data_IF_592943710325
#
_entry.id   IF_592943710325
#
_cell.length_a   1.000
_cell.length_b   1.000
_cell.length_c   1.000
_cell.angle_alpha   90.00
_cell.angle_beta   90.00
_cell.angle_gamma   90.00
#
_symmetry.space_group_name_H-M   'P 1'
#
loop_
_entity.id
_entity.type
_entity.pdbx_description
1 polymer ?
#
# COMPACT_ATOMS: atom_id res chain seq x y z
N UNK A 1 15.75 26.57 -4.56
CA UNK A 1 15.05 27.45 -3.72
C UNK A 1 14.21 26.55 -2.82
N UNK A 2 14.17 27.36 -1.91
CA UNK A 2 13.41 27.23 -0.73
C UNK A 2 11.75 28.41 -0.39
N UNK A 3 10.23 27.79 0.04
CA UNK A 3 9.57 28.65 0.06
C UNK A 3 9.56 29.22 1.60
N UNK A 4 10.12 30.16 1.77
CA UNK A 4 10.06 30.74 2.99
C UNK A 4 8.86 30.85 3.76
N UNK A 5 8.77 29.87 4.87
CA UNK A 5 7.57 30.10 5.26
C UNK A 5 6.46 29.54 5.03
N UNK A 6 6.59 28.30 4.63
CA UNK A 6 5.50 27.08 4.19
C UNK A 6 4.67 26.79 4.39
N UNK A 7 4.68 27.01 5.99
CA UNK A 7 3.63 26.40 6.79
C UNK A 7 2.65 27.30 6.88
N UNK A 8 2.75 28.58 6.48
CA UNK A 8 1.84 29.78 7.10
C UNK A 8 0.97 29.58 5.39
N UNK A 9 1.22 28.63 4.62
CA UNK A 9 0.02 28.79 3.15
C UNK A 9 -0.74 27.29 3.50
N UNK A 10 -1.86 27.05 3.23
CA UNK A 10 -2.83 26.43 3.41
C UNK A 10 -3.32 25.47 1.99
N UNK A 11 -3.29 26.71 0.63
CA UNK A 11 -3.43 26.49 -1.06
C UNK A 11 -2.46 26.49 -1.52
N UNK A 12 -2.01 25.46 -2.54
CA UNK A 12 -0.91 25.07 -3.37
C UNK A 12 -1.73 24.99 -5.00
N UNK A 13 -0.98 25.80 -5.73
CA UNK A 13 -1.72 25.48 -7.15
C UNK A 13 -0.51 25.54 -8.15
N UNK A 14 0.23 24.44 -8.60
CA UNK A 14 0.84 23.78 -9.48
C UNK A 14 0.40 24.05 -11.38
N UNK A 15 0.58 24.72 -12.04
CA UNK A 15 -0.07 24.45 -13.43
C UNK A 15 0.97 23.68 -14.85
N UNK A 16 0.80 23.05 -15.46
CA UNK A 16 1.57 23.03 -16.70
C UNK A 16 1.85 24.20 -17.59
N UNK A 17 0.51 25.12 -17.32
CA UNK A 17 1.30 26.21 -18.48
C UNK A 17 2.66 27.08 -17.72
N UNK A 18 2.71 26.94 -16.34
CA UNK A 18 3.88 27.82 -15.95
C UNK A 18 4.82 26.83 -15.16
N UNK A 19 5.60 26.01 -15.44
CA UNK A 19 6.40 24.62 -15.29
C UNK A 19 7.09 25.61 -13.99
N UNK A 20 7.69 24.72 -13.11
CA UNK A 20 8.15 25.38 -11.86
C UNK A 20 8.01 26.42 -11.07
N UNK A 21 6.80 27.12 -11.12
CA UNK A 21 6.14 28.02 -10.60
C UNK A 21 4.90 27.66 -9.91
N UNK A 22 5.06 27.56 -8.40
CA UNK A 22 3.74 27.16 -7.70
C UNK A 22 3.34 28.57 -7.06
N UNK A 23 1.74 28.86 -7.24
CA UNK A 23 1.10 29.59 -6.55
C UNK A 23 0.62 29.58 -5.28
N UNK A 24 0.50 30.51 -4.17
CA UNK A 24 0.46 29.45 -2.66
C UNK A 24 -0.63 30.85 -2.07
N UNK A 25 -1.67 30.62 -1.23
CA UNK A 25 -2.43 31.42 -0.79
C UNK A 25 -2.40 30.81 1.13
N UNK A 26 -2.58 31.94 1.87
CA UNK A 26 -2.77 31.61 3.42
C UNK A 26 -3.97 32.00 3.59
N UNK A 27 -4.84 31.79 3.12
CA UNK A 27 -6.48 31.32 3.19
C UNK A 27 -7.02 31.39 1.44
N UNK A 28 -8.28 30.57 1.80
CA UNK A 28 -8.96 30.30 0.29
C UNK A 28 -9.35 31.30 -0.54
N UNK A 29 -9.72 32.35 0.22
CA UNK A 29 -9.86 33.47 -0.89
C UNK A 29 -8.76 34.80 -0.59
N UNK A 30 -7.66 34.29 -0.29
CA UNK A 30 -6.34 35.35 0.34
C UNK A 30 -5.66 35.13 -1.20
N UNK A 31 -5.04 36.65 -1.05
CA UNK A 31 -4.28 37.25 -2.23
C UNK A 31 -2.95 35.76 -2.46
N UNK A 32 -2.87 36.24 -3.81
CA UNK A 32 -2.12 34.84 -4.30
C UNK A 32 -0.17 35.26 -3.99
N UNK A 33 0.35 34.32 -4.00
CA UNK A 33 1.85 34.64 -3.72
C UNK A 33 2.71 33.28 -4.85
N UNK A 34 3.29 34.07 -5.41
CA UNK A 34 4.48 32.86 -6.28
C UNK A 34 5.29 32.26 -6.03
N UNK A 35 6.15 31.41 -6.20
CA UNK A 35 7.73 30.96 -6.01
C UNK A 35 7.55 30.14 -7.20
N UNK A 36 9.18 30.71 -7.49
CA UNK A 36 9.95 30.00 -9.01
C UNK A 36 10.69 28.34 -8.52
N UNK A 37 10.34 27.61 -8.52
CA UNK A 37 11.50 26.55 -7.70
C UNK A 37 12.51 25.87 -8.53
N UNK A 38 12.41 26.36 -9.65
CA UNK A 38 13.36 26.21 -10.62
C UNK A 38 14.80 26.90 -9.98
N UNK A 39 16.09 26.25 -10.00
CA UNK A 39 17.40 26.40 -10.16
C UNK A 39 17.24 27.94 -11.17
N UNK A 40 17.94 28.78 -10.98
CA UNK A 40 18.54 30.21 -11.47
C UNK A 40 18.74 29.65 -12.69
N UNK A 41 19.73 28.90 -13.33
CA UNK A 41 20.03 28.06 -14.51
C UNK A 41 19.41 27.09 -15.31
N UNK A 42 18.28 26.28 -14.35
CA UNK A 42 17.71 25.34 -14.98
C UNK A 42 15.99 25.59 -16.21
N UNK A 43 16.18 25.44 -17.44
CA UNK A 43 15.25 25.47 -17.96
C UNK A 43 14.65 24.22 -18.67
N UNK A 44 13.59 24.05 -18.50
CA UNK A 44 12.55 22.54 -18.88
C UNK A 44 12.68 22.93 -20.16
N UNK A 45 13.28 22.49 -20.72
CA UNK A 45 12.97 21.70 -22.79
C UNK A 45 11.82 20.88 -22.64
N UNK A 46 11.05 21.09 -23.63
CA UNK A 46 9.90 19.94 -23.88
C UNK A 46 10.20 19.09 -24.58
N UNK A 47 11.42 19.00 -25.13
CA UNK A 47 11.92 17.75 -26.19
C UNK A 47 13.11 16.98 -25.10
N UNK A 48 13.21 17.54 -24.34
CA UNK A 48 13.91 16.45 -23.67
C UNK A 48 12.82 15.53 -22.26
N UNK A 49 11.49 15.67 -22.32
CA UNK A 49 10.94 15.27 -21.34
C UNK A 49 10.91 13.13 -21.33
N UNK A 50 11.10 12.81 -20.38
CA UNK A 50 10.68 11.48 -20.49
C UNK A 50 9.46 11.23 -21.31
N UNK A 51 9.46 9.77 -22.10
CA UNK A 51 8.44 8.72 -22.38
C UNK A 51 6.94 8.93 -21.56
N UNK A 52 6.26 9.21 -21.99
CA UNK A 52 4.53 8.90 -21.19
C UNK A 52 4.46 7.56 -21.20
N UNK A 53 4.88 7.44 -20.08
CA UNK A 53 4.52 5.88 -19.79
C UNK A 53 2.67 5.66 -19.92
N UNK A 54 1.95 4.74 -20.71
CA UNK A 54 0.84 4.75 -20.86
C UNK A 54 0.36 3.75 -19.36
N UNK A 55 -0.66 3.56 -18.64
CA UNK A 55 -1.17 2.51 -17.57
C UNK A 55 -1.64 1.64 -18.02
N UNK A 56 -0.21 0.56 -17.79
CA UNK A 56 -0.71 -0.76 -18.60
C UNK A 56 -1.93 -1.43 -18.21
N UNK A 57 -2.77 -0.94 -17.26
CA UNK A 57 -4.02 -1.49 -16.66
C UNK A 57 -3.36 -2.80 -15.49
N UNK A 58 -4.51 -3.14 -15.55
CA UNK A 58 -4.35 -4.64 -14.40
C UNK A 58 -4.42 -5.81 -15.69
N UNK A 59 -3.31 -6.46 -15.18
CA UNK A 59 -3.23 -8.16 -15.55
C UNK A 59 -4.63 -9.06 -15.82
N UNK A 60 -5.06 -9.66 -16.55
CA UNK A 60 -5.91 -10.87 -16.80
C UNK A 60 -6.28 -11.72 -15.56
N UNK A 61 -4.87 -12.41 -15.04
CA UNK A 61 -4.65 -13.07 -13.82
C UNK A 61 -5.18 -12.18 -12.55
N UNK A 62 -4.84 -10.54 -12.23
CA UNK A 62 -5.48 -9.95 -11.48
C UNK A 62 -6.78 -9.22 -11.36
N UNK A 63 -7.29 -9.30 -12.53
CA UNK A 63 -8.47 -8.98 -12.88
C UNK A 63 -9.61 -10.11 -12.23
N UNK A 64 -9.54 -11.38 -12.35
CA UNK A 64 -9.89 -13.00 -12.30
C UNK A 64 -10.02 -12.90 -10.76
N UNK A 65 -8.60 -12.47 -9.98
CA UNK A 65 -8.49 -12.45 -8.89
C UNK A 65 -9.38 -11.93 -8.06
N UNK A 66 -9.80 -10.39 -8.36
CA UNK A 66 -10.20 -9.12 -7.88
C UNK A 66 -12.25 -10.20 -7.94
N UNK A 67 -12.17 -10.50 -8.99
CA UNK A 67 -13.40 -11.08 -9.24
C UNK A 67 -13.56 -12.50 -8.58
N UNK A 68 -12.99 -13.39 -8.18
CA UNK A 68 -13.31 -14.49 -7.33
C UNK A 68 -12.87 -14.33 -6.18
N UNK A 69 -11.57 -13.62 -5.55
CA UNK A 69 -11.38 -13.50 -4.19
C UNK A 69 -11.59 -12.14 -3.14
N UNK A 70 -11.74 -11.36 -4.14
CA UNK A 70 -12.06 -10.01 -3.04
C UNK A 70 -13.49 -9.43 -3.63
N UNK A 71 -14.26 -9.87 -4.51
CA UNK A 71 -15.38 -8.98 -4.69
C UNK A 71 -16.54 -9.28 -3.79
N UNK A 72 -16.66 -10.29 -2.79
CA UNK A 72 -17.31 -10.71 -2.05
C UNK A 72 -17.27 -10.15 -0.91
N UNK A 73 -16.06 -9.47 -0.85
CA UNK A 73 -16.09 -8.40 0.56
C UNK A 73 -16.39 -6.38 -0.12
N UNK A 74 -16.58 -6.62 -0.83
CA UNK A 74 -16.98 -5.16 -1.88
C UNK A 74 -18.43 -4.82 -1.26
N UNK A 75 -18.44 -3.95 -1.25
CA UNK A 75 -19.74 -3.43 -0.77
C UNK A 75 -20.41 -3.41 -2.00
N UNK A 76 -22.38 -3.70 -1.82
CA UNK A 76 -22.89 -4.33 -2.88
C UNK A 76 -22.95 -3.18 -4.44
N UNK A 77 -23.08 -1.99 -3.79
CA UNK A 77 -23.09 -0.64 -4.83
C UNK A 77 -21.59 -0.59 -5.63
N UNK A 78 -20.41 -1.01 -5.31
CA UNK A 78 -19.80 -0.66 -5.81
C UNK A 78 -18.68 -2.08 -6.05
N UNK A 79 -19.54 -3.37 -6.35
CA UNK A 79 -18.81 -5.12 -6.76
C UNK A 79 -18.30 -4.75 -8.05
N UNK A 80 -19.32 -4.11 -9.23
CA UNK A 80 -18.67 -4.60 -10.74
C UNK A 80 -17.92 -2.68 -11.05
N UNK A 81 -17.87 -1.92 -10.18
CA UNK A 81 -16.69 -1.02 -10.03
C UNK A 81 -15.28 -1.35 -9.37
N UNK A 82 -15.20 -1.56 -8.52
CA UNK A 82 -14.12 -2.38 -7.94
C UNK A 82 -13.81 -3.46 -7.97
N UNK A 83 -14.67 -4.85 -8.40
CA UNK A 83 -14.44 -6.09 -9.03
C UNK A 83 -15.39 -6.80 -9.99
N UNK A 84 -15.30 -5.82 -11.20
CA UNK A 84 -16.13 -6.28 -12.32
C UNK A 84 -15.86 -7.56 -12.94
N UNK A 85 -16.58 -8.28 -13.44
CA UNK A 85 -16.45 -9.96 -14.41
C UNK A 85 -15.27 -9.27 -15.58
N UNK A 86 -14.40 -9.72 -15.47
CA UNK A 86 -12.94 -9.80 -16.37
C UNK A 86 -13.58 -10.42 -17.80
N UNK A 87 -13.36 -9.23 -18.78
CA UNK A 87 -13.74 -9.45 -20.49
C UNK A 87 -12.82 -10.56 -21.15
N UNK A 88 -11.73 -10.79 -20.45
CA UNK A 88 -10.74 -11.84 -20.90
C UNK A 88 -11.01 -13.18 -20.38
N UNK A 89 -10.70 -14.41 -21.38
CA UNK A 89 -11.05 -15.71 -20.67
C UNK A 89 -9.98 -16.05 -20.05
N UNK A 90 -10.26 -16.84 -18.77
CA UNK A 90 -9.13 -17.58 -17.79
C UNK A 90 -8.12 -18.34 -18.64
N UNK A 91 -7.10 -17.65 -18.60
CA UNK A 91 -6.25 -18.87 -18.83
C UNK A 91 -5.65 -20.13 -17.89
N UNK A 92 -6.80 -21.07 -18.72
CA UNK A 92 -6.78 -22.21 -17.70
C UNK A 92 -5.25 -22.71 -17.57
N UNK A 93 -4.37 -22.23 -17.11
CA UNK A 93 -2.96 -23.09 -16.52
C UNK A 93 -3.04 -23.29 -15.26
N UNK A 94 -3.28 -24.95 -15.46
CA UNK A 94 -3.54 -25.68 -14.19
C UNK A 94 -1.52 -25.98 -13.74
N UNK A 95 -1.14 -25.12 -13.19
CA UNK A 95 -0.06 -25.58 -12.44
C UNK A 95 -0.53 -25.43 -10.44
N UNK A 96 -1.61 -26.23 -9.93
CA UNK A 96 -1.67 -26.27 -9.15
C UNK A 96 -0.09 -27.46 -8.50
N UNK A 97 0.81 -26.92 -7.75
CA UNK A 97 1.47 -27.63 -6.87
C UNK A 97 0.05 -27.83 -6.25
N UNK A 98 -0.51 -29.20 -6.22
CA UNK A 98 -1.14 -29.75 -5.19
C UNK A 98 0.07 -30.74 -4.34
N UNK A 99 0.47 -30.15 -3.31
CA UNK A 99 1.15 -31.46 -2.40
C UNK A 99 -0.40 -32.42 -2.24
N UNK A 100 0.30 -33.74 -2.45
CA UNK A 100 -0.18 -35.21 -1.73
C UNK A 100 -0.56 -34.97 -0.76
N UNK A 101 -1.71 -35.28 -0.66
CA UNK A 101 -2.35 -35.36 0.95
C UNK A 101 -1.42 -36.46 1.33
N UNK A 102 -0.96 -36.37 2.73
CA UNK A 102 -0.34 -37.57 3.64
C UNK A 102 -1.28 -37.65 4.23
N UNK A 103 -1.76 -39.11 4.66
CA UNK A 103 -2.60 -39.55 5.46
C UNK A 103 -1.72 -39.61 6.60
N UNK A 104 -2.81 -39.24 7.73
CA UNK A 104 -2.73 -39.53 9.47
C UNK A 104 -1.42 -40.60 9.48
N UNK A 105 -0.27 -40.47 9.64
CA UNK A 105 0.13 -41.86 10.79
C UNK A 105 0.16 -42.10 12.24
N UNK A 106 0.35 -43.16 12.67
CA UNK A 106 -0.16 -43.73 13.94
C UNK A 106 0.61 -42.97 15.10
N UNK A 107 0.09 -42.40 16.32
CA UNK A 107 1.09 -41.77 17.56
C UNK A 107 1.78 -43.26 18.22
N UNK A 108 2.86 -43.02 17.91
CA UNK A 108 4.08 -43.82 18.77
C UNK A 108 5.38 -43.43 18.56
N UNK A 109 5.54 -42.76 20.02
CA UNK A 109 6.18 -41.94 21.07
C UNK A 109 7.81 -42.59 20.39
N UNK A 110 8.67 -42.06 19.97
CA UNK A 110 10.79 -42.65 20.60
C UNK A 110 10.66 -41.07 20.13
N UNK A 111 11.55 -40.04 21.80
CA UNK A 111 12.46 -39.11 21.52
C UNK A 111 13.62 -39.46 20.91
N UNK A 112 13.99 -38.40 20.14
CA UNK A 112 15.17 -38.11 19.29
C UNK A 112 15.68 -37.05 19.84
N UNK A 113 16.82 -36.42 20.70
CA UNK A 113 17.63 -35.25 20.55
C UNK A 113 18.02 -34.44 19.11
N UNK A 114 17.78 -33.51 19.15
CA UNK A 114 18.45 -33.18 18.05
C UNK A 114 18.94 -31.55 18.70
N UNK A 115 20.04 -31.21 18.43
CA UNK A 115 20.53 -29.93 18.80
C UNK A 115 20.19 -28.84 18.01
N UNK A 116 19.46 -27.98 18.91
CA UNK A 116 18.92 -26.68 18.65
C UNK A 116 19.79 -25.56 18.15
N UNK A 117 20.63 -25.96 16.78
CA UNK A 117 21.20 -24.22 16.93
C UNK A 117 20.33 -23.21 16.48
N UNK A 118 20.69 -21.97 17.32
CA UNK A 118 19.56 -20.78 16.86
C UNK A 118 19.73 -19.86 16.05
N UNK A 119 18.05 -20.02 15.77
CA UNK A 119 17.60 -19.19 14.75
C UNK A 119 18.25 -17.39 14.63
N UNK A 120 19.37 -16.95 14.34
CA UNK A 120 19.57 -15.78 13.99
C UNK A 120 18.80 -14.97 13.74
N UNK A 121 18.46 -14.13 14.37
CA UNK A 121 17.43 -12.62 14.38
C UNK A 121 17.98 -11.61 13.55
N UNK A 122 17.06 -10.82 12.64
CA UNK A 122 16.76 -9.81 12.12
C UNK A 122 15.50 -9.20 13.06
N UNK A 123 16.12 -8.12 13.95
CA UNK A 123 15.19 -7.43 15.13
C UNK A 123 14.18 -6.88 14.30
N UNK A 124 12.82 -7.20 14.87
CA UNK A 124 11.56 -6.37 14.37
C UNK A 124 12.31 -5.28 15.42
N UNK A 125 11.78 -3.38 14.75
CA UNK A 125 11.31 -2.72 15.56
C UNK A 125 10.88 -2.76 17.00
N UNK A 126 11.50 -2.48 17.98
CA UNK A 126 11.05 -2.89 19.24
C UNK A 126 9.96 -1.47 19.79
N UNK A 127 8.66 -1.52 19.23
CA UNK A 127 7.41 -1.21 20.31
C UNK A 127 6.08 -1.84 20.23
N UNK A 128 6.17 -3.70 20.21
CA UNK A 128 4.70 -3.91 20.27
C UNK A 128 4.20 -3.53 21.53
N UNK A 129 3.17 -2.59 21.82
CA UNK A 129 2.61 -2.20 22.96
C UNK A 129 1.99 -3.61 23.50
N UNK A 130 1.83 -3.87 24.55
CA UNK A 130 1.16 -4.42 25.48
C UNK A 130 -0.25 -3.65 25.89
N UNK A 131 -1.33 -5.05 25.95
CA UNK A 131 -2.96 -4.43 26.14
C UNK A 131 -2.61 -3.00 27.62
N UNK A 132 -3.10 -2.42 28.33
CA UNK A 132 -3.00 -1.82 28.85
C UNK A 132 -4.07 -2.31 30.32
N UNK A 133 -5.10 -3.34 29.68
CA UNK A 133 -5.53 -4.27 30.64
C UNK A 133 -5.23 -5.26 31.48
N UNK A 134 -5.18 -6.40 30.51
CA UNK A 134 -4.50 -7.63 30.55
C UNK A 134 -3.02 -7.59 30.08
N UNK A 135 -2.53 -6.90 29.52
CA UNK A 135 -0.96 -7.09 29.44
C UNK A 135 -0.54 -8.17 28.28
N UNK A 136 -1.46 -8.58 27.36
CA UNK A 136 -1.63 -9.22 26.07
C UNK A 136 -1.25 -8.43 25.11
N UNK A 137 -0.25 -8.88 24.47
CA UNK A 137 -0.14 -8.67 22.76
C UNK A 137 -1.61 -8.94 21.90
N UNK A 138 -1.41 -7.73 20.70
CA UNK A 138 -2.15 -8.10 19.43
C UNK A 138 -3.56 -7.60 19.96
N UNK A 139 -3.92 -7.01 20.95
CA UNK A 139 -4.75 -5.70 20.99
C UNK A 139 -4.46 -4.21 22.34
N UNK A 140 -5.42 -3.38 21.80
CA UNK A 140 -5.30 -2.08 23.08
C UNK A 140 -5.99 -2.13 24.24
N UNK A 141 -5.92 -1.35 25.23
CA UNK A 141 -6.90 -1.34 26.27
C UNK A 141 -8.35 -1.28 25.80
N UNK A 142 -8.47 -0.61 24.69
CA UNK A 142 -9.95 -0.61 24.50
C UNK A 142 -10.80 -1.29 23.45
N UNK A 143 -9.86 -2.15 22.97
CA UNK A 143 -10.37 -3.36 22.40
C UNK A 143 -9.76 -4.85 23.14
N UNK A 144 -10.05 -4.37 24.63
CA UNK A 144 -9.26 -5.37 25.39
C UNK A 144 -10.93 -6.58 25.37
N UNK A 145 -10.59 -7.58 25.59
CA UNK A 145 -11.80 -8.74 25.69
C UNK A 145 -12.25 -8.60 27.11
N UNK A 146 -11.14 -8.61 28.34
CA UNK A 146 -11.37 -8.27 29.43
C UNK A 146 -12.29 -7.13 30.08
N UNK A 147 -12.91 -6.25 29.15
CA UNK A 147 -13.58 -5.08 29.50
C UNK A 147 -15.15 -5.05 29.42
N UNK A 148 -15.22 -6.05 29.64
CA UNK A 148 -17.22 -6.65 29.87
C UNK A 148 -17.38 -6.35 31.27
#
# INVERSE_FOLDING_TARGET
>A
MKIKGIKGFQDFVVNATSPGVVAARQAVDGPVTQFNLLKEDAQIMEDELPNILPPKGMSTERKWYLYEKIRSFCRYKCKDVTCPFPDAPRLTGSSRQSTPGVDNPPDLAMEIEVPHSPRQSLEPPATQRKCGNCGQFGHNRRTCPCNQ
#
